data_IF_653366248257
#
_entry.id   IF_653366248257
#
_cell.length_a   1.000
_cell.length_b   1.000
_cell.length_c   1.000
_cell.angle_alpha   90.00
_cell.angle_beta   90.00
_cell.angle_gamma   90.00
#
_symmetry.space_group_name_H-M   'P 1'
#
loop_
_entity.id
_entity.type
_entity.pdbx_description
1 polymer ?
#
# COMPACT_ATOMS: atom_id res chain seq x y z
N UNK A 1 -13.09 -0.20 53.17
CA UNK A 1 -11.57 -0.86 52.28
C UNK A 1 -11.54 0.35 50.91
N UNK A 2 -10.91 1.32 50.74
CA UNK A 2 -10.20 2.05 50.08
C UNK A 2 -9.76 1.57 48.47
N UNK A 3 -10.59 2.07 47.62
CA UNK A 3 -10.07 1.55 45.96
C UNK A 3 -8.46 2.21 45.96
N UNK A 4 -7.30 1.82 46.28
CA UNK A 4 -5.55 2.71 45.82
C UNK A 4 -6.36 2.96 44.31
N UNK A 5 -5.95 4.01 43.72
CA UNK A 5 -6.34 4.36 42.55
C UNK A 5 -4.96 3.77 41.53
N UNK A 6 -5.42 2.80 40.68
CA UNK A 6 -4.10 2.37 39.47
C UNK A 6 -4.01 3.79 38.56
N UNK A 7 -2.54 4.12 39.02
CA UNK A 7 -1.95 4.95 38.39
C UNK A 7 -1.70 4.41 36.80
N UNK A 8 -2.82 5.19 35.95
CA UNK A 8 -2.26 5.03 34.34
C UNK A 8 -1.69 5.63 33.83
N UNK A 9 -0.47 4.74 33.29
CA UNK A 9 0.96 4.83 32.96
C UNK A 9 1.09 6.39 31.88
N UNK A 10 1.41 7.07 32.62
CA UNK A 10 1.59 8.55 31.02
C UNK A 10 1.97 8.03 29.78
N UNK A 11 1.56 8.72 29.02
CA UNK A 11 1.96 7.97 27.64
C UNK A 11 3.36 8.51 27.53
N UNK A 12 4.48 7.92 26.85
CA UNK A 12 5.42 8.27 26.72
C UNK A 12 5.43 9.57 25.70
N UNK A 13 6.06 10.82 26.31
CA UNK A 13 6.77 11.91 25.08
C UNK A 13 6.46 11.34 24.06
N UNK A 14 5.69 12.03 22.65
CA UNK A 14 6.55 11.61 21.64
C UNK A 14 7.87 11.91 21.52
N UNK A 15 8.51 10.84 20.37
CA UNK A 15 9.65 10.78 20.11
C UNK A 15 10.10 12.12 19.33
N UNK A 16 11.02 13.25 19.16
CA UNK A 16 11.32 14.10 18.84
C UNK A 16 11.61 13.89 17.45
N UNK A 17 11.29 14.95 16.53
CA UNK A 17 11.50 14.24 14.86
C UNK A 17 13.14 14.25 14.57
N UNK A 18 13.33 13.07 13.62
CA UNK A 18 14.38 12.96 13.29
C UNK A 18 14.79 13.93 12.16
N UNK A 19 13.67 14.65 11.41
CA UNK A 19 14.08 15.73 10.11
C UNK A 19 13.66 16.87 11.36
N UNK A 20 14.90 17.62 11.25
CA UNK A 20 14.91 19.05 11.96
C UNK A 20 15.15 19.88 10.65
N UNK A 21 14.40 21.14 10.92
CA UNK A 21 14.42 22.74 10.26
C UNK A 21 13.07 22.89 9.53
N UNK A 22 12.98 23.60 8.69
CA UNK A 22 11.83 23.95 7.36
C UNK A 22 11.75 22.45 6.68
N UNK A 23 10.69 22.00 6.54
CA UNK A 23 10.08 20.77 5.23
C UNK A 23 8.94 21.79 4.35
N UNK A 24 9.92 21.71 2.99
CA UNK A 24 8.88 22.30 2.20
C UNK A 24 8.30 21.35 1.36
N UNK A 25 6.97 21.23 0.93
CA UNK A 25 6.22 20.43 -0.12
C UNK A 25 5.66 20.97 -1.29
N UNK A 26 5.81 20.34 -1.95
CA UNK A 26 5.42 21.10 -3.19
C UNK A 26 4.71 19.62 -3.67
N UNK A 27 3.30 20.58 -3.97
CA UNK A 27 2.07 19.58 -3.94
C UNK A 27 1.14 18.78 -2.85
N UNK A 28 -0.35 19.91 -2.65
CA UNK A 28 -0.89 19.21 -1.60
C UNK A 28 -1.97 18.50 -1.71
N UNK A 29 -1.81 17.16 -2.61
CA UNK A 29 -2.87 16.61 -2.69
C UNK A 29 -2.81 15.21 -1.45
N UNK A 30 -3.15 14.05 -2.19
CA UNK A 30 -3.10 13.39 -1.20
C UNK A 30 -1.78 13.22 -0.49
N UNK A 31 -0.98 12.53 -1.04
CA UNK A 31 0.27 12.33 -0.67
C UNK A 31 1.13 13.61 0.37
N UNK A 32 1.30 14.41 -0.19
CA UNK A 32 2.12 15.51 0.01
C UNK A 32 1.02 16.58 1.34
N UNK A 33 -0.23 16.25 1.48
CA UNK A 33 -0.67 16.49 2.44
C UNK A 33 -0.78 15.56 3.42
N UNK A 34 -0.87 14.49 2.93
CA UNK A 34 -0.92 13.60 4.66
C UNK A 34 0.83 13.68 5.07
N UNK A 35 1.64 13.91 3.87
CA UNK A 35 3.24 14.39 5.19
C UNK A 35 3.03 15.36 5.43
N UNK A 36 2.26 16.26 5.00
CA UNK A 36 2.43 17.72 5.89
C UNK A 36 1.92 17.44 7.27
N UNK A 37 0.49 16.42 7.44
CA UNK A 37 -0.29 16.45 8.43
C UNK A 37 0.48 15.74 9.50
N UNK A 38 1.58 14.21 9.07
CA UNK A 38 2.09 13.97 9.82
C UNK A 38 3.67 14.90 10.31
N UNK A 39 4.33 15.21 9.53
CA UNK A 39 5.05 16.31 10.02
C UNK A 39 4.55 17.52 11.16
N UNK A 40 3.46 17.79 10.54
CA UNK A 40 3.24 19.26 11.78
C UNK A 40 2.81 18.74 12.89
N UNK A 41 2.27 17.24 12.83
CA UNK A 41 1.69 16.82 14.59
C UNK A 41 2.97 16.27 15.39
N UNK A 42 4.41 16.37 14.44
CA UNK A 42 5.75 16.29 14.88
C UNK A 42 6.09 17.64 15.64
N UNK A 43 5.46 18.50 15.11
CA UNK A 43 6.31 19.95 15.46
C UNK A 43 7.12 20.27 14.24
N UNK A 44 7.24 19.74 12.99
CA UNK A 44 8.13 20.00 12.26
C UNK A 44 7.24 21.41 11.15
N UNK A 45 8.38 22.48 10.88
CA UNK A 45 7.18 23.55 10.41
C UNK A 45 7.82 22.97 8.76
N UNK A 46 5.94 22.69 8.66
CA UNK A 46 5.81 22.35 6.51
C UNK A 46 5.47 23.54 6.59
N UNK A 47 6.05 23.81 4.83
CA UNK A 47 6.46 25.13 4.08
C UNK A 47 5.49 24.11 2.58
N UNK A 48 4.20 24.17 2.45
CA UNK A 48 3.37 23.92 1.28
C UNK A 48 3.35 24.84 0.53
N UNK A 49 3.67 24.32 -1.18
CA UNK A 49 3.26 24.80 -2.04
C UNK A 49 2.83 24.05 -3.42
N UNK A 50 1.37 24.84 -3.67
CA UNK A 50 0.49 24.21 -4.79
C UNK A 50 0.01 25.14 -6.03
N UNK A 51 0.25 24.84 -7.30
CA UNK A 51 -0.28 25.25 -8.31
C UNK A 51 -1.65 25.96 -8.18
N UNK A 52 -2.64 25.11 -7.57
CA UNK A 52 -4.04 25.25 -7.40
C UNK A 52 -4.09 26.09 -6.03
N UNK A 53 -4.37 27.38 -6.07
CA UNK A 53 -4.70 28.42 -4.54
C UNK A 53 -5.82 27.65 -3.81
N UNK A 54 -7.03 26.75 -4.21
CA UNK A 54 -8.54 26.78 -3.52
C UNK A 54 -8.11 24.87 -2.74
N UNK A 55 -6.60 24.00 -3.43
CA UNK A 55 -6.13 22.81 -2.83
C UNK A 55 -5.02 23.30 -1.43
N UNK A 56 -4.25 24.18 -1.97
CA UNK A 56 -3.13 24.51 -1.32
C UNK A 56 -4.01 25.64 0.10
N UNK A 57 -5.07 26.26 -0.08
CA UNK A 57 -5.66 26.95 1.42
C UNK A 57 -6.52 25.72 2.23
N UNK A 58 -6.83 24.80 1.55
CA UNK A 58 -7.57 23.47 2.03
C UNK A 58 -6.57 22.69 2.49
N UNK A 59 -5.56 22.51 2.37
CA UNK A 59 -4.57 21.44 3.20
C UNK A 59 -3.84 22.25 3.89
N UNK A 60 -3.74 23.91 4.03
CA UNK A 60 -3.58 24.26 5.26
C UNK A 60 -4.55 24.33 6.26
N UNK A 61 -6.22 24.52 5.57
CA UNK A 61 -7.22 24.84 6.89
C UNK A 61 -7.72 23.24 7.46
N UNK A 62 -6.59 21.90 6.82
CA UNK A 62 -6.91 20.95 7.88
C UNK A 62 -5.70 20.21 8.83
N UNK A 63 -4.52 21.46 8.54
CA UNK A 63 -3.31 21.65 9.48
C UNK A 63 -1.93 20.58 8.59
N UNK A 64 -2.15 20.54 7.60
CA UNK A 64 -1.01 19.97 6.70
C UNK A 64 0.30 20.34 6.59
N UNK A 65 0.22 22.05 7.22
CA UNK A 65 1.07 22.94 6.98
C UNK A 65 0.98 24.60 6.75
N UNK A 66 1.56 25.72 6.40
CA UNK A 66 1.84 26.71 6.51
C UNK A 66 1.73 27.28 5.01
N UNK A 67 1.80 28.23 4.39
CA UNK A 67 2.01 28.38 2.55
C UNK A 67 2.91 28.84 3.14
N UNK A 68 3.86 28.49 1.85
CA UNK A 68 5.65 29.23 1.81
C UNK A 68 5.55 30.49 2.10
N UNK A 69 7.03 31.03 1.94
CA UNK A 69 7.36 32.60 1.85
C UNK A 69 8.34 31.95 1.69
N UNK A 70 8.93 33.60 1.00
CA UNK A 70 10.28 33.90 -0.03
C UNK A 70 11.62 33.60 1.14
N UNK A 71 11.63 33.84 2.26
CA UNK A 71 12.65 33.69 3.21
C UNK A 71 12.59 32.07 3.90
N UNK A 72 11.75 31.31 3.11
CA UNK A 72 12.10 30.06 3.73
C UNK A 72 13.22 29.62 3.40
N UNK A 73 14.07 28.90 3.57
CA UNK A 73 15.11 27.99 4.19
C UNK A 73 15.19 26.89 4.22
N UNK A 74 14.14 25.88 3.02
CA UNK A 74 13.92 23.88 3.59
C UNK A 74 15.52 23.29 3.47
N UNK A 75 15.24 22.65 4.34
CA UNK A 75 16.53 21.54 4.33
C UNK A 75 15.86 20.27 3.85
N UNK A 76 14.99 20.22 3.87
CA UNK A 76 14.51 18.64 2.39
C UNK A 76 13.17 19.39 2.06
N UNK A 77 12.55 18.90 0.28
CA UNK A 77 11.68 19.52 -0.93
C UNK A 77 11.37 18.15 -0.88
N UNK A 78 9.75 17.74 -0.58
CA UNK A 78 8.60 16.56 -1.05
C UNK A 78 8.31 17.09 -2.09
N UNK A 79 8.46 16.54 -3.44
CA UNK A 79 7.71 16.92 -4.45
C UNK A 79 6.78 15.65 -4.66
N UNK A 80 5.88 16.19 -4.03
CA UNK A 80 4.47 15.21 -4.81
C UNK A 80 3.49 15.76 -5.46
N UNK A 81 3.93 16.00 -6.19
CA UNK A 81 3.16 16.43 -7.76
C UNK A 81 3.04 15.22 -9.04
N UNK A 82 1.72 15.82 -10.01
CA UNK A 82 1.19 14.23 -11.14
C UNK A 82 2.75 14.21 -11.75
N UNK A 83 3.09 12.65 -12.37
CA UNK A 83 4.17 11.98 -12.78
C UNK A 83 4.57 12.96 -14.28
N UNK A 84 3.80 13.54 -14.68
CA UNK A 84 4.06 14.68 -16.22
C UNK A 84 4.80 15.52 -15.73
N UNK A 85 4.55 16.19 -14.74
CA UNK A 85 5.47 17.42 -13.92
C UNK A 85 6.24 17.01 -13.02
N UNK A 86 6.88 16.10 -12.64
CA UNK A 86 7.64 15.80 -11.63
C UNK A 86 9.16 16.16 -11.94
N UNK A 87 9.77 15.76 -13.32
CA UNK A 87 10.72 16.30 -13.58
C UNK A 87 11.30 17.65 -13.48
N UNK A 88 10.25 18.22 -13.88
CA UNK A 88 9.97 20.02 -13.78
C UNK A 88 10.58 20.79 -13.11
N UNK A 89 9.39 20.08 -11.73
CA UNK A 89 9.01 20.41 -10.32
C UNK A 89 10.69 20.38 -10.01
N UNK A 90 11.80 19.22 -9.89
CA UNK A 90 12.54 18.87 -9.11
C UNK A 90 13.89 19.73 -10.02
N UNK A 91 14.24 19.84 -11.04
CA UNK A 91 14.95 20.94 -11.81
C UNK A 91 14.91 22.00 -11.00
N UNK A 92 13.59 22.90 -11.04
CA UNK A 92 12.99 24.24 -10.20
C UNK A 92 13.38 23.79 -9.07
N UNK A 93 13.28 23.21 -7.99
CA UNK A 93 13.18 23.37 -6.88
C UNK A 93 14.97 22.82 -6.72
N UNK A 94 15.76 22.14 -6.94
CA UNK A 94 17.25 21.88 -6.92
C UNK A 94 17.78 23.50 -7.53
N UNK A 95 17.31 24.01 -8.27
CA UNK A 95 18.34 25.47 -8.60
C UNK A 95 17.60 26.14 -7.57
N UNK A 96 16.51 26.23 -7.40
CA UNK A 96 16.46 27.12 -6.59
C UNK A 96 17.05 26.87 -4.91
N UNK A 97 17.22 26.25 -4.66
CA UNK A 97 17.45 25.47 -2.69
C UNK A 97 18.68 24.74 -3.22
N UNK A 98 19.75 25.22 -3.88
CA UNK A 98 20.86 24.25 -4.19
C UNK A 98 21.53 23.22 -2.97
N UNK A 99 21.20 23.45 -1.64
CA UNK A 99 21.49 22.82 -0.71
C UNK A 99 20.67 21.95 0.01
N UNK A 100 19.42 22.14 -0.66
CA UNK A 100 18.24 21.25 0.20
C UNK A 100 18.22 20.04 -0.65
N UNK A 101 17.98 19.17 0.39
CA UNK A 101 17.92 17.66 -0.26
C UNK A 101 16.66 17.80 -0.64
N UNK A 102 16.03 17.60 -1.98
CA UNK A 102 15.46 17.19 -3.09
C UNK A 102 14.90 15.80 -2.78
N UNK A 103 13.53 15.30 -2.48
CA UNK A 103 13.18 14.01 -2.88
C UNK A 103 11.77 14.24 -3.53
N UNK A 104 11.06 13.15 -4.64
CA UNK A 104 10.07 12.79 -4.97
C UNK A 104 8.76 11.98 -4.07
N UNK A 105 7.80 11.74 -4.65
CA UNK A 105 6.67 10.77 -3.99
C UNK A 105 6.39 10.12 -5.01
N UNK A 106 6.80 9.65 -6.34
CA UNK A 106 6.17 9.15 -7.74
C UNK A 106 5.82 7.93 -7.50
N UNK A 107 5.10 7.32 -8.29
CA UNK A 107 5.05 5.82 -8.34
C UNK A 107 6.21 5.25 -9.40
N UNK A 108 7.17 6.20 -9.89
CA UNK A 108 7.98 5.88 -10.79
C UNK A 108 8.93 6.37 -10.92
N UNK A 109 10.15 6.00 -10.86
CA UNK A 109 11.53 6.54 -10.55
C UNK A 109 12.47 6.16 -11.65
N UNK A 110 12.29 5.71 -12.65
CA UNK A 110 13.59 5.57 -13.77
C UNK A 110 13.33 6.92 -15.01
N UNK A 111 11.88 7.30 -15.19
CA UNK A 111 11.58 8.59 -16.16
C UNK A 111 11.96 9.18 -15.73
N UNK A 112 11.53 10.28 -14.19
CA UNK A 112 11.85 11.06 -14.19
C UNK A 112 13.39 11.36 -13.98
N UNK A 113 14.21 10.60 -13.65
CA UNK A 113 15.75 10.44 -13.49
C UNK A 113 16.34 10.73 -15.02
N UNK A 114 15.57 9.75 -15.57
CA UNK A 114 15.96 9.86 -17.09
C UNK A 114 16.17 11.13 -17.49
N UNK A 115 15.15 12.16 -17.40
CA UNK A 115 14.55 13.67 -18.20
C UNK A 115 15.55 14.62 -16.99
N UNK A 116 15.80 14.09 -16.17
CA UNK A 116 16.81 15.31 -15.56
C UNK A 116 18.24 14.93 -15.60
N UNK A 117 18.59 13.54 -15.88
CA UNK A 117 19.86 13.57 -16.63
C UNK A 117 20.19 14.05 -18.10
N UNK A 118 19.12 13.85 -19.08
CA UNK A 118 19.28 14.30 -20.39
C UNK A 118 19.39 15.80 -20.30
N UNK A 119 18.76 16.36 -19.38
CA UNK A 119 18.94 17.59 -19.02
C UNK A 119 19.99 18.87 -18.78
N UNK A 120 20.96 17.35 -17.81
CA UNK A 120 22.12 17.69 -17.59
C UNK A 120 21.77 18.10 -16.46
N UNK A 121 21.12 18.22 -15.90
CA UNK A 121 20.94 18.59 -13.93
C UNK A 121 21.67 18.31 -12.93
N UNK A 122 22.27 19.18 -11.99
CA UNK A 122 23.10 18.58 -11.11
C UNK A 122 22.16 17.97 -9.84
N UNK A 123 22.23 16.46 -10.18
CA UNK A 123 21.29 15.70 -9.35
C UNK A 123 22.18 15.08 -8.14
N UNK A 124 23.83 16.01 -7.54
CA UNK A 124 23.81 15.54 -6.06
C UNK A 124 23.38 15.82 -4.91
N UNK A 125 21.99 16.63 -4.53
CA UNK A 125 20.85 16.53 -4.01
C UNK A 125 19.77 16.10 -4.00
N UNK A 126 19.43 15.49 -5.14
CA UNK A 126 17.99 14.49 -5.54
C UNK A 126 18.11 13.23 -4.91
N UNK A 127 17.15 12.17 -4.14
CA UNK A 127 16.87 11.26 -4.05
C UNK A 127 15.02 10.87 -4.12
N UNK A 128 15.22 9.53 -5.65
CA UNK A 128 13.50 9.58 -5.55
C UNK A 128 13.28 8.55 -4.48
N UNK A 129 12.00 8.65 -4.17
CA UNK A 129 11.60 8.20 -3.42
C UNK A 129 10.06 7.75 -3.84
N UNK A 130 9.62 6.38 -2.74
CA UNK A 130 8.22 6.03 -2.93
C UNK A 130 7.29 5.60 -2.30
N UNK A 131 6.37 6.09 -1.46
CA UNK A 131 5.92 5.60 -0.11
C UNK A 131 4.86 4.22 -0.84
N UNK A 132 4.61 3.55 -0.81
CA UNK A 132 3.95 2.26 -0.85
C UNK A 132 2.55 2.25 -0.20
N UNK A 133 1.67 3.85 -0.39
CA UNK A 133 0.56 4.32 0.15
C UNK A 133 0.04 4.95 -0.89
N UNK A 134 -1.44 4.60 -0.57
CA UNK A 134 -2.25 5.00 -1.65
C UNK A 134 -4.02 5.22 -1.27
N UNK A 135 -4.55 5.60 -1.87
CA UNK A 135 -6.13 5.61 -1.45
C UNK A 135 -6.95 5.59 -3.01
N UNK A 136 -7.96 5.23 -2.93
CA UNK A 136 -8.81 5.33 -4.08
C UNK A 136 -9.06 6.74 -4.71
N UNK A 137 -9.52 7.58 -3.17
CA UNK A 137 -9.89 8.59 -3.73
C UNK A 137 -8.50 10.00 -3.08
N UNK A 138 -8.35 10.49 -3.97
CA UNK A 138 -7.44 11.65 -3.93
C UNK A 138 -7.55 12.91 -3.43
N UNK A 139 -7.20 13.77 -3.49
CA UNK A 139 -7.09 15.31 -2.73
C UNK A 139 -6.76 15.29 -1.44
N UNK A 140 -6.41 16.83 -0.87
CA UNK A 140 -5.85 17.18 0.61
C UNK A 140 -7.24 16.54 1.54
N UNK A 141 -8.44 16.60 1.27
CA UNK A 141 -9.39 16.09 1.85
C UNK A 141 -9.29 14.72 2.36
N UNK A 142 -9.12 13.43 1.47
CA UNK A 142 -8.19 12.04 1.95
C UNK A 142 -7.10 11.97 2.76
N UNK A 143 -6.53 13.24 2.62
CA UNK A 143 -5.12 12.90 3.39
C UNK A 143 -5.22 12.70 4.88
N UNK A 144 -4.23 12.06 5.15
CA UNK A 144 -4.12 11.32 6.59
C UNK A 144 -2.93 11.45 7.42
N UNK A 145 -2.39 11.93 8.25
CA UNK A 145 -1.07 11.51 9.17
C UNK A 145 -1.00 9.81 8.69
N UNK A 146 -2.08 8.73 9.09
CA UNK A 146 -1.14 7.23 9.09
C UNK A 146 -1.38 6.69 7.88
N UNK A 147 -1.33 7.51 6.75
CA UNK A 147 -1.49 6.44 5.67
C UNK A 147 0.07 5.58 5.38
N UNK A 148 1.04 6.34 6.48
CA UNK A 148 2.44 5.40 5.59
C UNK A 148 2.43 4.74 7.18
N UNK A 149 2.05 4.38 8.29
CA UNK A 149 2.64 3.72 9.13
C UNK A 149 2.37 2.47 8.85
N UNK A 150 3.61 1.59 8.95
CA UNK A 150 4.12 0.24 8.79
C UNK A 150 4.06 -0.06 7.32
N UNK A 151 4.25 1.37 6.43
CA UNK A 151 4.05 0.83 5.10
C UNK A 151 5.44 0.93 4.55
N UNK A 152 5.99 0.00 3.62
CA UNK A 152 7.02 0.31 2.70
C UNK A 152 7.53 1.77 2.25
N UNK A 153 8.51 1.84 2.16
CA UNK A 153 8.76 3.54 1.76
C UNK A 153 10.04 3.39 1.07
N UNK A 154 9.80 3.16 -0.32
CA UNK A 154 11.32 2.46 -1.05
C UNK A 154 11.89 4.18 -1.32
N UNK A 155 13.54 3.65 -1.02
CA UNK A 155 14.31 4.89 -1.31
C UNK A 155 15.26 4.73 -2.11
N UNK A 156 15.63 5.75 -3.24
CA UNK A 156 15.93 4.97 -4.32
C UNK A 156 17.69 6.03 -4.49
N UNK A 157 18.52 4.88 -4.33
CA UNK A 157 20.11 5.18 -3.87
C UNK A 157 20.87 4.86 -5.31
N UNK A 158 21.28 5.97 -4.98
CA UNK A 158 22.48 5.78 -6.94
C UNK A 158 23.84 5.33 -5.91
N UNK A 159 25.29 4.89 -6.49
CA UNK A 159 26.52 5.06 -5.98
C UNK A 159 27.30 6.52 -5.80
N UNK A 160 26.50 7.66 -6.38
CA UNK A 160 27.20 8.77 -5.79
C UNK A 160 26.01 9.68 -5.14
N UNK A 161 25.13 8.87 -5.09
CA UNK A 161 24.13 9.72 -3.40
C UNK A 161 24.70 9.98 -2.51
N UNK A 162 24.97 11.19 -1.65
CA UNK A 162 26.17 11.17 -0.66
C UNK A 162 25.19 10.41 0.90
N UNK A 163 25.71 10.31 1.48
CA UNK A 163 25.09 9.07 2.60
C UNK A 163 24.18 10.23 3.74
N UNK A 164 24.89 11.23 3.63
CA UNK A 164 24.32 12.33 4.82
C UNK A 164 22.43 12.65 4.05
N UNK A 165 22.41 13.16 2.83
CA UNK A 165 21.03 13.08 2.01
C UNK A 165 20.31 11.95 2.12
N UNK A 166 20.85 10.55 1.63
CA UNK A 166 19.95 9.46 1.97
C UNK A 166 19.32 9.22 3.56
N UNK A 167 20.54 9.84 4.41
CA UNK A 167 19.79 9.30 5.80
C UNK A 167 18.80 10.36 6.04
N UNK A 168 18.71 11.43 5.13
CA UNK A 168 17.53 12.65 5.39
C UNK A 168 16.19 12.36 4.94
N UNK A 169 16.31 11.31 3.77
CA UNK A 169 15.01 11.07 2.98
C UNK A 169 14.44 9.23 3.91
N UNK A 170 15.61 8.98 4.72
CA UNK A 170 15.30 7.77 5.39
C UNK A 170 14.42 7.92 6.57
N UNK A 171 14.98 9.14 7.56
CA UNK A 171 14.59 10.13 8.43
C UNK A 171 13.06 10.31 8.33
N UNK A 172 12.66 11.42 7.34
CA UNK A 172 11.11 11.34 6.63
C UNK A 172 10.21 9.88 7.18
N UNK A 173 11.01 8.99 6.51
CA UNK A 173 10.07 7.91 5.82
C UNK A 173 9.97 7.72 7.40
N UNK A 174 11.15 7.32 8.64
CA UNK A 174 10.97 7.18 9.93
C UNK A 174 9.57 8.26 10.53
N UNK A 175 9.99 8.82 10.62
CA UNK A 175 9.11 10.37 11.08
C UNK A 175 7.87 9.78 10.45
N UNK A 176 7.26 9.38 9.39
CA UNK A 176 6.01 9.02 9.10
C UNK A 176 5.83 7.69 9.63
N UNK A 177 6.58 6.97 10.58
CA UNK A 177 5.78 5.83 10.92
C UNK A 177 6.07 4.46 9.80
N UNK A 178 6.96 5.28 8.51
CA UNK A 178 7.01 3.80 7.62
C UNK A 178 7.93 3.05 7.55
N UNK A 179 8.39 2.03 6.81
CA UNK A 179 9.40 1.02 6.55
C UNK A 179 10.62 1.48 5.75
N UNK A 180 11.95 2.25 5.87
CA UNK A 180 12.62 2.53 4.56
C UNK A 180 12.87 1.72 3.85
N UNK A 181 12.50 1.23 2.55
CA UNK A 181 13.66 -0.26 1.98
C UNK A 181 14.35 0.30 0.58
N UNK A 182 15.59 0.09 0.86
CA UNK A 182 16.60 0.68 -0.28
C UNK A 182 16.28 -0.16 -1.43
N UNK A 183 16.56 0.48 -2.94
CA UNK A 183 16.08 0.06 -4.27
C UNK A 183 17.36 1.28 -5.09
N UNK A 184 17.16 0.83 -6.32
CA UNK A 184 18.21 1.17 -7.09
C UNK A 184 16.89 1.56 -7.86
N UNK A 185 16.40 2.46 -8.59
CA UNK A 185 15.25 3.17 -9.62
C UNK A 185 14.88 1.94 -10.51
N UNK A 186 15.93 0.90 -11.09
CA UNK A 186 15.55 0.18 -11.84
C UNK A 186 14.79 -1.29 -11.53
N UNK A 187 15.32 -1.23 -10.04
CA UNK A 187 14.56 -2.13 -9.16
C UNK A 187 13.58 -2.32 -8.60
N UNK A 188 13.02 -0.66 -8.33
CA UNK A 188 12.00 -0.29 -8.05
C UNK A 188 11.28 -0.26 -9.22
N UNK A 189 11.38 -0.08 -10.50
CA UNK A 189 10.36 0.13 -11.07
C UNK A 189 9.83 -1.33 -11.80
N UNK A 190 10.44 -2.37 -11.89
CA UNK A 190 10.73 -3.52 -12.46
C UNK A 190 9.75 -4.09 -11.20
N UNK A 191 10.22 -3.75 -9.91
CA UNK A 191 8.85 -4.42 -8.38
C UNK A 191 7.80 -3.75 -8.68
N UNK A 192 7.59 -2.72 -9.02
CA UNK A 192 5.85 -2.08 -8.93
C UNK A 192 5.56 -2.34 -10.09
N UNK A 193 5.78 -2.38 -11.32
CA UNK A 193 5.57 -3.29 -12.55
C UNK A 193 4.53 -4.55 -12.26
N UNK A 194 5.14 -5.36 -11.08
CA UNK A 194 4.88 -6.99 -11.18
C UNK A 194 4.44 -6.55 -9.78
N UNK A 195 4.74 -5.93 -8.61
CA UNK A 195 3.75 -6.01 -7.50
C UNK A 195 2.28 -4.85 -7.13
N UNK A 196 2.44 -3.88 -8.11
CA UNK A 196 1.44 -2.80 -8.42
C UNK A 196 0.73 -2.83 -9.80
N UNK A 197 1.54 -2.38 -10.76
CA UNK A 197 0.94 -2.14 -12.39
C UNK A 197 0.29 -3.09 -12.51
N UNK A 198 0.62 -3.91 -12.96
CA UNK A 198 0.05 -5.50 -13.91
C UNK A 198 -1.17 -6.02 -12.78
N UNK A 199 -0.73 -5.68 -11.64
CA UNK A 199 -2.53 -6.32 -10.73
C UNK A 199 -3.54 -5.56 -11.21
N UNK A 200 -3.03 -3.85 -11.16
CA UNK A 200 -4.06 -3.15 -11.13
C UNK A 200 -5.26 -3.18 -12.81
N UNK A 201 -4.43 -3.31 -13.86
CA UNK A 201 -4.57 -4.15 -15.15
C UNK A 201 -5.22 -5.02 -14.80
N UNK A 202 -5.09 -6.31 -14.45
CA UNK A 202 -5.48 -7.50 -14.58
C UNK A 202 -6.52 -7.43 -14.08
N UNK A 203 -6.40 -6.27 -12.75
CA UNK A 203 -8.41 -6.71 -11.93
C UNK A 203 -8.66 -5.77 -12.98
N UNK A 204 -8.50 -4.43 -13.81
CA UNK A 204 -9.45 -3.80 -14.72
C UNK A 204 -9.84 -4.40 -15.84
N UNK A 205 -9.13 -5.87 -16.21
CA UNK A 205 -9.74 -6.28 -17.78
C UNK A 205 -10.62 -7.19 -17.20
N UNK A 206 -10.32 -7.96 -15.95
CA UNK A 206 -11.48 -8.54 -15.03
C UNK A 206 -12.29 -7.59 -15.39
N UNK A 207 -12.78 -7.17 -14.44
CA UNK A 207 -14.01 -5.97 -14.03
C UNK A 207 -14.66 -5.43 -15.41
N UNK A 208 -13.81 -5.06 -16.50
CA UNK A 208 -14.72 -4.46 -17.85
C UNK A 208 -15.77 -5.64 -18.65
N UNK A 209 -15.34 -7.21 -18.08
CA UNK A 209 -15.88 -8.07 -18.49
C UNK A 209 -17.73 -7.94 -17.52
N UNK A 210 -17.58 -7.56 -16.56
CA UNK A 210 -19.01 -7.52 -15.81
C UNK A 210 -19.94 -6.08 -16.40
N UNK A 211 -19.54 -5.64 -17.51
CA UNK A 211 -19.71 -4.22 -17.95
C UNK A 211 -21.10 -4.53 -18.45
N UNK A 212 -21.02 -5.98 -19.62
CA UNK A 212 -22.09 -6.65 -20.74
C UNK A 212 -22.76 -7.65 -19.88
N UNK A 213 -22.62 -8.11 -18.41
CA UNK A 213 -22.87 -9.47 -17.93
C UNK A 213 -24.55 -8.84 -17.49
N UNK A 214 -25.27 -9.91 -17.68
CA UNK A 214 -26.81 -10.03 -17.03
C UNK A 214 -26.60 -9.67 -15.74
N UNK A 215 -27.67 -8.99 -15.64
CA UNK A 215 -28.25 -8.80 -13.28
C UNK A 215 -27.88 -9.69 -12.71
N UNK A 216 -28.56 -11.02 -13.43
CA UNK A 216 -28.80 -12.46 -12.60
C UNK A 216 -27.21 -12.92 -12.33
N UNK A 217 -26.23 -12.49 -13.10
CA UNK A 217 -24.38 -13.47 -13.14
C UNK A 217 -24.71 -12.27 -11.86
N UNK A 218 -24.26 -10.92 -11.87
CA UNK A 218 -23.84 -10.50 -10.42
C UNK A 218 -23.86 -10.53 -9.60
N UNK A 219 -25.46 -11.07 -9.14
CA UNK A 219 -25.59 -12.01 -8.13
C UNK A 219 -24.64 -13.10 -7.29
N UNK A 220 -24.28 -13.49 -8.10
CA UNK A 220 -23.27 -14.52 -7.86
C UNK A 220 -21.74 -14.31 -7.47
N UNK A 221 -21.77 -12.98 -7.68
CA UNK A 221 -20.67 -12.10 -6.63
C UNK A 221 -20.06 -12.53 -5.53
N UNK A 222 -19.40 -13.20 -5.23
CA UNK A 222 -18.91 -13.81 -3.82
C UNK A 222 -17.48 -12.91 -3.92
N UNK A 223 -16.80 -13.00 -2.41
CA UNK A 223 -15.41 -12.28 -1.89
C UNK A 223 -14.52 -12.79 -2.78
N UNK A 224 -14.05 -13.38 -3.63
CA UNK A 224 -12.98 -13.99 -4.10
C UNK A 224 -12.96 -13.06 -5.79
N UNK A 225 -14.65 -12.56 -6.31
CA UNK A 225 -14.22 -11.33 -7.29
C UNK A 225 -14.13 -10.27 -6.95
N UNK A 226 -14.86 -9.90 -5.98
CA UNK A 226 -14.75 -8.61 -4.99
C UNK A 226 -13.29 -8.12 -4.74
N UNK A 227 -12.46 -9.12 -3.78
CA UNK A 227 -11.20 -8.66 -3.29
C UNK A 227 -9.87 -8.84 -4.97
N UNK A 228 -10.34 -9.79 -6.19
CA UNK A 228 -9.59 -9.48 -7.31
C UNK A 228 -9.51 -8.26 -7.89
N UNK A 229 -11.18 -7.74 -7.86
CA UNK A 229 -11.27 -6.81 -9.03
C UNK A 229 -11.63 -5.06 -7.94
N UNK A 230 -11.32 -5.35 -6.56
CA UNK A 230 -11.29 -4.27 -5.94
C UNK A 230 -10.54 -3.07 -6.50
N UNK A 231 -9.42 -3.30 -6.79
CA UNK A 231 -8.39 -2.47 -7.25
C UNK A 231 -8.71 -1.44 -8.51
N UNK A 232 -9.41 -1.95 -9.24
CA UNK A 232 -10.17 -1.60 -10.61
C UNK A 232 -11.25 -0.40 -10.36
N UNK A 233 -11.22 0.09 -9.31
CA UNK A 233 -11.75 1.29 -8.79
C UNK A 233 -10.93 2.45 -8.68
N UNK A 234 -10.71 2.70 -9.54
CA UNK A 234 -9.33 4.20 -9.59
C UNK A 234 -9.37 4.71 -10.47
N UNK A 235 -8.89 6.10 -10.62
CA UNK A 235 -8.84 6.92 -11.63
C UNK A 235 -7.97 6.75 -12.65
N UNK A 236 -8.58 6.44 -14.13
CA UNK A 236 -8.03 6.10 -15.05
C UNK A 236 -6.94 7.47 -15.77
N UNK A 237 -7.11 8.85 -15.45
CA UNK A 237 -6.17 9.82 -15.85
C UNK A 237 -4.46 9.47 -15.18
N UNK A 238 -4.83 9.63 -13.72
CA UNK A 238 -3.78 9.04 -13.26
C UNK A 238 -3.08 7.29 -13.38
N UNK A 239 -3.78 6.64 -13.72
CA UNK A 239 -3.16 5.50 -14.47
C UNK A 239 -2.65 5.10 -15.89
N UNK A 240 -2.63 6.39 -16.22
CA UNK A 240 -2.49 6.23 -18.07
C UNK A 240 -0.99 7.02 -17.19
N UNK A 241 -0.83 7.77 -16.62
CA UNK A 241 0.56 8.69 -16.69
C UNK A 241 1.51 7.54 -16.07
N UNK A 242 0.93 6.70 -14.93
CA UNK A 242 2.18 5.67 -14.17
C UNK A 242 2.43 4.54 -15.36
N UNK A 243 1.63 4.21 -15.66
CA UNK A 243 1.67 2.87 -16.76
C UNK A 243 2.45 3.38 -18.06
N UNK A 244 2.25 4.53 -18.34
CA UNK A 244 3.39 5.09 -19.69
C UNK A 244 4.73 5.44 -19.13
N UNK A 245 5.19 6.08 -17.87
CA UNK A 245 6.34 6.08 -17.45
C UNK A 245 7.09 4.98 -17.29
N UNK A 246 5.91 3.89 -16.54
CA UNK A 246 6.79 2.54 -16.54
C UNK A 246 6.35 1.60 -17.96
N UNK A 247 6.71 2.22 -18.62
CA UNK A 247 5.49 1.19 -20.13
C UNK A 247 6.17 -0.35 -20.56
N UNK A 248 7.68 -0.10 -20.28
CA UNK A 248 8.27 -1.58 -20.51
C UNK A 248 8.92 -2.28 -19.85
N UNK A 249 9.29 -2.29 -18.31
CA UNK A 249 8.37 -3.26 -17.45
C UNK A 249 7.05 -3.87 -17.20
N UNK A 250 6.33 -2.92 -16.97
CA UNK A 250 4.93 -2.97 -17.38
C UNK A 250 4.46 -4.09 -18.70
N UNK A 251 4.99 -3.88 -19.62
CA UNK A 251 4.55 -4.51 -21.16
C UNK A 251 5.47 -6.56 -20.45
N UNK A 252 6.52 -6.05 -20.07
CA UNK A 252 7.41 -7.49 -20.26
C UNK A 252 6.57 -8.49 -19.52
N UNK A 253 5.92 -8.27 -18.43
CA UNK A 253 5.35 -8.97 -17.45
C UNK A 253 3.75 -9.14 -18.13
N UNK A 254 2.91 -8.31 -18.64
CA UNK A 254 1.81 -8.17 -19.34
C UNK A 254 1.78 -9.51 -20.48
N UNK A 255 2.89 -9.23 -21.34
CA UNK A 255 3.10 -9.89 -22.20
C UNK A 255 3.21 -11.57 -21.41
N UNK A 256 4.00 -11.77 -20.36
CA UNK A 256 4.01 -13.35 -20.10
C UNK A 256 3.02 -13.74 -19.61
N UNK A 257 1.96 -12.80 -18.55
CA UNK A 257 0.66 -13.39 -17.99
C UNK A 257 -0.49 -13.57 -19.63
N UNK A 258 -0.22 -12.99 -20.29
CA UNK A 258 -1.21 -13.21 -21.57
C UNK A 258 -0.79 -14.27 -22.33
N UNK A 259 0.57 -14.56 -22.12
CA UNK A 259 0.65 -16.09 -22.52
C UNK A 259 0.50 -17.18 -22.12
N UNK A 260 0.25 -17.20 -20.69
CA UNK A 260 0.60 -18.11 -19.60
C UNK A 260 -1.29 -18.12 -19.75
N UNK A 261 -2.11 -16.79 -20.40
CA UNK A 261 -3.53 -17.04 -20.46
C UNK A 261 -4.01 -17.56 -21.46
N UNK A 262 -3.24 -17.51 -22.60
CA UNK A 262 -3.32 -18.07 -23.90
C UNK A 262 -3.39 -19.61 -23.92
N UNK A 263 -2.30 -20.15 -23.31
CA UNK A 263 -1.99 -21.26 -23.00
C UNK A 263 -3.05 -22.47 -22.29
N UNK A 264 -3.85 -21.88 -20.98
CA UNK A 264 -4.67 -22.05 -20.26
C UNK A 264 -6.07 -22.13 -21.11
N UNK A 265 -6.34 -21.23 -21.89
CA UNK A 265 -7.52 -20.42 -23.34
C UNK A 265 -7.23 -22.06 -24.27
N UNK A 266 -6.07 -22.19 -24.45
CA UNK A 266 -5.92 -23.43 -25.67
C UNK A 266 -6.22 -24.79 -24.56
N UNK A 267 -5.74 -25.30 -23.35
CA UNK A 267 -6.19 -26.20 -22.50
C UNK A 267 -7.99 -26.22 -22.70
N UNK A 268 -8.29 -25.05 -22.34
CA UNK A 268 -9.57 -25.59 -22.11
C UNK A 268 -10.77 -25.64 -23.03
N UNK A 269 -10.30 -24.93 -24.59
CA UNK A 269 -10.65 -25.46 -25.83
C UNK A 269 -10.63 -26.49 -26.09
N UNK A 270 -9.29 -27.43 -25.54
CA UNK A 270 -9.76 -29.26 -26.41
C UNK A 270 -9.16 -29.61 -25.09
N UNK A 271 -9.71 -29.97 -24.11
CA UNK A 271 -10.06 -30.36 -22.98
C UNK A 271 -9.61 -31.84 -22.74
N UNK A 272 -9.67 -32.82 -23.41
CA UNK A 272 -9.69 -33.95 -23.64
C UNK A 272 -8.00 -34.15 -24.85
N UNK A 273 -7.48 -33.24 -24.95
CA UNK A 273 -6.18 -33.38 -25.75
C UNK A 273 -5.24 -33.88 -24.62
N UNK A 274 -4.01 -34.59 -24.98
CA UNK A 274 -3.02 -35.04 -24.03
C UNK A 274 -2.09 -33.84 -23.48
N UNK A 275 -2.20 -33.86 -22.18
CA UNK A 275 -1.77 -32.31 -21.51
C UNK A 275 -2.31 -31.49 -20.89
N UNK A 276 -3.48 -31.50 -21.91
CA UNK A 276 -4.57 -30.13 -21.20
C UNK A 276 -4.69 -30.09 -19.95
N UNK A 277 -5.23 -30.86 -19.44
CA UNK A 277 -5.72 -31.03 -17.69
C UNK A 277 -3.86 -30.49 -16.79
N UNK A 278 -2.76 -31.36 -17.46
CA UNK A 278 -1.67 -30.91 -16.67
C UNK A 278 -1.29 -29.13 -16.95
N UNK A 279 -1.24 -29.18 -18.19
CA UNK A 279 -1.18 -27.57 -18.10
C UNK A 279 -1.97 -26.27 -17.23
N UNK A 280 -3.08 -26.87 -16.95
CA UNK A 280 -4.12 -25.99 -16.26
C UNK A 280 -3.65 -26.17 -14.75
N UNK A 281 -3.29 -27.63 -14.13
CA UNK A 281 -3.31 -27.82 -12.78
C UNK A 281 -1.72 -27.37 -12.55
N UNK A 282 -0.69 -27.21 -13.69
CA UNK A 282 0.62 -26.59 -13.65
C UNK A 282 0.46 -24.91 -12.94
N UNK A 283 -0.07 -24.58 -13.84
CA UNK A 283 -1.24 -23.25 -14.05
C UNK A 283 -1.13 -22.67 -12.65
N UNK A 284 -1.97 -23.37 -11.72
CA UNK A 284 -2.67 -22.96 -10.29
C UNK A 284 -1.43 -23.56 -9.94
N UNK A 285 -1.14 -24.69 -9.28
CA UNK A 285 0.05 -24.33 -9.03
C UNK A 285 1.50 -23.75 -8.47
N UNK A 286 1.72 -22.56 -9.91
CA UNK A 286 2.87 -22.04 -10.10
C UNK A 286 2.10 -20.97 -9.39
N UNK A 287 1.16 -20.56 -8.99
CA UNK A 287 0.00 -19.63 -8.80
C UNK A 287 -0.12 -19.92 -7.09
N UNK A 288 -0.01 -20.99 -6.74
CA UNK A 288 0.32 -21.66 -4.81
C UNK A 288 1.51 -20.76 -4.51
N UNK A 289 2.70 -21.60 -5.34
CA UNK A 289 3.64 -21.41 -4.89
C UNK A 289 4.23 -19.62 -4.88
N UNK A 290 3.65 -19.08 -5.86
CA UNK A 290 3.68 -17.51 -6.12
C UNK A 290 3.47 -16.81 -4.78
N UNK A 291 1.78 -17.68 -4.25
CA UNK A 291 1.20 -16.58 -2.95
C UNK A 291 2.44 -17.02 -1.89
N UNK A 292 2.96 -18.09 -1.54
CA UNK A 292 3.47 -19.07 -0.63
C UNK A 292 4.89 -18.05 -0.61
N UNK A 293 5.35 -17.10 -1.62
CA UNK A 293 6.45 -16.33 -1.62
C UNK A 293 6.10 -14.79 -1.05
N UNK A 294 4.87 -14.63 -0.80
CA UNK A 294 4.35 -13.30 -0.33
C UNK A 294 4.96 -13.63 1.13
N UNK A 295 5.64 -12.06 1.94
CA UNK A 295 6.16 -12.19 3.68
C UNK A 295 4.54 -11.94 3.94
N UNK A 296 4.80 -12.79 4.95
CA UNK A 296 3.38 -12.78 6.00
C UNK A 296 3.80 -11.19 7.03
N UNK A 297 2.56 -11.10 8.08
CA UNK A 297 2.52 -10.59 8.79
C UNK A 297 3.82 -9.66 9.53
N UNK A 298 5.00 -10.15 9.76
CA UNK A 298 6.22 -10.17 10.14
C UNK A 298 7.35 -10.59 9.70
N UNK A 299 7.18 -10.25 8.02
CA UNK A 299 8.37 -10.80 7.11
C UNK A 299 8.31 -12.20 7.03
N UNK A 300 8.22 -13.06 7.45
CA UNK A 300 8.74 -14.09 8.01
C UNK A 300 7.73 -15.51 6.93
N UNK A 301 8.05 -16.27 6.56
CA UNK A 301 7.83 -17.42 5.85
C UNK A 301 7.02 -18.19 6.81
N UNK A 302 6.14 -17.74 7.37
CA UNK A 302 5.26 -18.82 8.29
C UNK A 302 4.38 -19.09 7.70
N UNK A 303 3.92 -20.53 7.79
CA UNK A 303 2.58 -20.89 7.45
C UNK A 303 1.76 -20.82 8.97
N UNK A 304 0.53 -20.27 7.86
CA UNK A 304 -0.38 -19.96 8.92
C UNK A 304 -1.63 -21.29 8.42
N UNK A 305 -2.50 -21.32 9.43
CA UNK A 305 -3.60 -21.98 9.17
C UNK A 305 -5.06 -20.91 9.44
N UNK A 306 -5.49 -21.65 9.01
CA UNK A 306 -7.24 -20.98 9.29
C UNK A 306 -8.66 -21.73 9.88
N UNK A 307 -8.79 -21.09 10.79
CA UNK A 307 -9.96 -21.56 11.52
C UNK A 307 -11.18 -20.52 11.10
N UNK A 308 -12.30 -21.25 10.77
CA UNK A 308 -13.42 -20.45 10.19
C UNK A 308 -14.79 -21.05 11.04
N UNK A 309 -14.90 -19.96 11.88
CA UNK A 309 -16.19 -19.70 12.69
C UNK A 309 -17.12 -18.87 12.30
N UNK A 310 -18.17 -19.44 12.21
CA UNK A 310 -19.96 -18.82 12.10
C UNK A 310 -20.26 -18.28 13.17
N UNK A 311 -20.29 -16.66 13.00
CA UNK A 311 -20.42 -15.44 13.36
C UNK A 311 -21.84 -14.78 13.36
N UNK A 312 -23.01 -14.92 14.26
CA UNK A 312 -24.26 -14.48 13.90
C UNK A 312 -23.69 -13.01 13.55
N UNK A 313 -24.85 -12.13 12.06
CA UNK A 313 -24.88 -11.11 12.33
C UNK A 313 -25.35 -10.31 12.97
N UNK A 314 -24.95 -10.11 14.49
CA UNK A 314 -25.57 -8.96 15.47
C UNK A 314 -24.44 -8.57 16.08
N UNK A 315 -24.78 -7.19 16.25
CA UNK A 315 -23.80 -6.27 17.03
C UNK A 315 -23.46 -6.93 17.72
N UNK A 316 -22.23 -6.69 18.33
CA UNK A 316 -20.97 -7.39 19.54
C UNK A 316 -20.13 -8.48 19.32
N UNK A 317 -21.38 -9.36 18.24
CA UNK A 317 -20.56 -11.07 17.99
C UNK A 317 -19.21 -10.91 17.94
N UNK A 318 -18.87 -10.15 17.03
CA UNK A 318 -17.19 -10.00 16.17
C UNK A 318 -16.27 -9.75 17.52
N UNK A 319 -16.90 -8.80 18.59
CA UNK A 319 -16.10 -8.13 19.96
C UNK A 319 -15.89 -9.76 20.23
N UNK A 320 -17.27 -10.38 21.00
CA UNK A 320 -17.14 -11.51 21.74
C UNK A 320 -15.74 -12.15 21.51
N UNK A 321 -15.89 -12.48 19.77
CA UNK A 321 -14.90 -13.57 19.12
C UNK A 321 -13.32 -13.10 19.53
N UNK A 322 -13.21 -11.97 19.50
CA UNK A 322 -12.02 -11.19 19.73
C UNK A 322 -11.63 -11.52 20.61
N UNK A 323 -12.59 -10.77 21.97
CA UNK A 323 -12.64 -11.40 23.24
C UNK A 323 -12.09 -12.88 23.98
N UNK A 324 -12.88 -13.42 23.25
CA UNK A 324 -12.64 -15.17 23.35
C UNK A 324 -11.16 -15.67 23.27
N UNK A 325 -10.74 -15.01 22.19
CA UNK A 325 -9.59 -15.98 21.68
C UNK A 325 -8.35 -14.89 22.38
N UNK A 326 -8.91 -14.07 23.05
CA UNK A 326 -7.94 -13.33 24.03
C UNK A 326 -7.55 -13.70 25.03
N UNK A 327 -8.88 -14.45 25.46
CA UNK A 327 -8.79 -15.07 26.40
C UNK A 327 -8.03 -16.81 26.35
N UNK A 328 -8.16 -17.01 25.29
CA UNK A 328 -7.43 -18.31 25.14
C UNK A 328 -5.52 -18.31 24.37
N UNK A 329 -5.66 -16.91 24.72
CA UNK A 329 -4.22 -16.65 24.35
C UNK A 329 -4.09 -16.88 22.65
N UNK A 330 -4.74 -16.79 21.82
CA UNK A 330 -4.67 -16.85 20.69
C UNK A 330 -4.46 -15.63 19.85
N UNK A 331 -2.89 -15.94 19.25
CA UNK A 331 -2.70 -14.42 18.48
C UNK A 331 -3.25 -14.51 17.27
N UNK A 332 -4.20 -13.77 16.38
CA UNK A 332 -4.51 -13.77 15.22
C UNK A 332 -3.96 -12.86 14.05
N UNK A 333 -3.45 -13.65 13.16
CA UNK A 333 -2.18 -13.22 12.22
C UNK A 333 -3.37 -12.45 11.12
N UNK A 334 -4.24 -12.85 10.60
CA UNK A 334 -5.01 -12.53 9.31
C UNK A 334 -6.29 -12.80 10.00
N UNK A 335 -7.50 -11.75 9.51
CA UNK A 335 -8.94 -12.19 9.82
C UNK A 335 -9.66 -11.86 8.42
N UNK A 336 -10.64 -12.67 7.96
CA UNK A 336 -11.12 -11.96 6.52
C UNK A 336 -12.45 -12.45 7.33
N UNK A 337 -13.53 -11.78 6.79
CA UNK A 337 -15.33 -11.45 6.98
C UNK A 337 -15.75 -11.91 5.52
N UNK A 338 -16.34 -13.31 5.50
CA UNK A 338 -17.44 -13.27 4.35
C UNK A 338 -19.06 -13.10 4.54
N UNK A 339 -19.29 -12.48 3.98
CA UNK A 339 -20.96 -12.73 3.97
C UNK A 339 -21.84 -12.66 2.71
N UNK A 340 -22.66 -13.75 3.27
CA UNK A 340 -23.47 -13.95 1.69
C UNK A 340 -24.85 -13.38 1.89
N UNK A 341 -25.36 -12.51 0.93
CA UNK A 341 -26.47 -11.63 0.76
C UNK A 341 -27.82 -12.61 1.00
N UNK A 342 -28.21 -11.97 2.22
CA UNK A 342 -29.43 -12.40 2.89
C UNK A 342 -29.42 -13.67 3.97
N UNK A 343 -28.40 -14.20 4.67
CA UNK A 343 -27.96 -14.80 5.68
C UNK A 343 -27.51 -13.95 6.78
N UNK A 344 -28.26 -14.82 7.64
CA UNK A 344 -28.23 -14.16 9.06
C UNK A 344 -26.63 -14.15 9.70
N UNK A 345 -26.00 -15.02 9.15
CA UNK A 345 -24.58 -15.51 9.65
C UNK A 345 -23.32 -14.98 8.91
N UNK A 346 -22.43 -14.24 9.23
CA UNK A 346 -20.93 -14.42 8.65
C UNK A 346 -20.07 -15.44 8.66
N UNK A 347 -19.12 -15.67 7.98
CA UNK A 347 -17.71 -17.11 8.37
C UNK A 347 -16.75 -15.71 9.10
N UNK A 348 -16.26 -16.11 10.04
CA UNK A 348 -14.46 -15.45 10.50
C UNK A 348 -13.91 -16.37 10.04
N UNK A 349 -12.54 -15.89 8.75
CA UNK A 349 -11.74 -16.73 8.51
C UNK A 349 -10.42 -15.89 9.40
N UNK A 350 -9.95 -17.21 10.36
CA UNK A 350 -9.18 -16.70 11.24
C UNK A 350 -8.00 -17.20 10.98
N UNK A 351 -6.67 -16.63 10.56
CA UNK A 351 -5.09 -17.08 10.47
C UNK A 351 -4.61 -17.68 11.61
N UNK A 352 -3.97 -18.51 12.25
CA UNK A 352 -3.48 -18.46 13.37
C UNK A 352 -2.11 -19.16 13.20
N UNK A 353 -1.34 -19.56 13.94
CA UNK A 353 -0.27 -20.07 13.96
C UNK A 353 -0.77 -21.80 14.07
N UNK A 354 0.12 -22.77 13.40
CA UNK A 354 0.15 -24.33 13.29
C UNK A 354 -0.55 -24.68 15.10
N UNK A 355 0.81 -24.41 15.44
CA UNK A 355 0.44 -24.88 17.03
C UNK A 355 -0.76 -24.39 17.32
N UNK A 356 -1.45 -23.11 17.42
CA UNK A 356 -2.47 -22.56 17.89
C UNK A 356 -3.77 -22.86 17.31
N UNK A 357 -4.09 -23.80 15.88
CA UNK A 357 -5.32 -24.63 16.10
C UNK A 357 -6.31 -25.10 16.38
N UNK A 358 -5.34 -26.18 17.25
CA UNK A 358 -6.53 -27.09 17.82
C UNK A 358 -6.83 -26.27 19.37
N UNK A 359 -6.15 -25.76 19.86
CA UNK A 359 -6.40 -24.77 21.09
C UNK A 359 -7.31 -24.13 20.77
N UNK A 360 -7.61 -22.94 19.94
CA UNK A 360 -8.32 -22.25 19.46
C UNK A 360 -9.57 -22.67 19.34
N UNK A 361 -9.89 -24.13 18.03
CA UNK A 361 -10.51 -24.60 18.19
C UNK A 361 -11.75 -25.27 19.81
N UNK A 362 -10.89 -26.08 19.99
CA UNK A 362 -11.64 -26.43 21.21
C UNK A 362 -11.80 -25.73 22.28
N UNK A 363 -11.47 -24.77 22.36
CA UNK A 363 -11.57 -23.67 23.39
C UNK A 363 -12.73 -23.02 23.01
N UNK A 364 -12.74 -22.23 21.53
CA UNK A 364 -13.88 -21.37 20.81
C UNK A 364 -15.28 -22.29 21.21
N UNK A 365 -15.29 -23.88 20.44
CA UNK A 365 -16.51 -24.93 20.80
C UNK A 365 -16.71 -24.69 22.48
N UNK A 366 -15.87 -25.18 22.89
CA UNK A 366 -16.56 -24.80 24.26
C UNK A 366 -16.91 -23.75 24.92
N UNK A 367 -17.00 -22.68 24.21
CA UNK A 367 -17.72 -21.40 24.53
C UNK A 367 -19.36 -21.15 23.54
N UNK A 368 -19.06 -21.92 22.91
CA UNK A 368 -20.40 -22.26 21.98
C UNK A 368 -20.84 -21.54 20.36
N UNK A 369 -18.89 -21.91 20.02
CA UNK A 369 -18.72 -20.71 18.66
C UNK A 369 -18.91 -22.27 17.78
N UNK A 370 -19.71 -21.87 16.58
CA UNK A 370 -19.62 -23.13 15.51
C UNK A 370 -18.10 -23.04 14.88
N UNK A 371 -17.31 -24.13 14.54
CA UNK A 371 -16.41 -24.03 13.25
C UNK A 371 -16.92 -24.38 11.86
N UNK A 372 -16.74 -24.08 11.16
CA UNK A 372 -17.48 -24.19 9.58
C UNK A 372 -16.31 -25.61 8.96
N UNK A 373 -14.75 -25.17 9.24
CA UNK A 373 -13.87 -25.93 8.58
C UNK A 373 -12.68 -25.11 8.67
N UNK A 374 -11.39 -26.26 8.70
CA UNK A 374 -10.01 -26.04 9.00
C UNK A 374 -9.52 -25.98 7.61
N UNK A 375 -8.14 -25.80 7.32
CA UNK A 375 -7.47 -25.78 6.21
C UNK A 375 -6.99 -27.18 5.66
N UNK A 376 -7.13 -28.45 7.10
CA UNK A 376 -6.88 -29.53 6.69
C UNK A 376 -7.73 -30.71 6.42
N UNK A 377 -9.15 -30.13 6.62
CA UNK A 377 -10.43 -30.79 6.07
C UNK A 377 -10.13 -30.84 4.29
#
# INVERSE_FOLDING_TARGET
VTLENSSAARPAPPLAPRVQGTVRIVGSGLLGASIGHALSALGVDVALDDTSPSQLRLAIDYGAGRATRDDDEPVLIVVAVPPDVTADVIERELRRHPQAVVTDVASVKLEPLRTLRERGVDLTHYIGSHPLAGRERGGAIAARADIFVGRPWVVCRDEETPSRDLAVVEALALDLGATPLEMTPEEHDAAVALMSHVPQLVASLLAARFVDAPDGFLRLAGQGVRDTTRIAASAPELWVQILGANAAPVASVLDAVAADLADVAGALRAPEAPGARRSIADTIRRGNEGVERLPGKHGQNRRFETVVVMVDDRPGQLGRLFGDLGELEVNVEDLRLEHSPGALFGLAEISVVPSAVRPAIAGLESRGWKIASTTND
#
